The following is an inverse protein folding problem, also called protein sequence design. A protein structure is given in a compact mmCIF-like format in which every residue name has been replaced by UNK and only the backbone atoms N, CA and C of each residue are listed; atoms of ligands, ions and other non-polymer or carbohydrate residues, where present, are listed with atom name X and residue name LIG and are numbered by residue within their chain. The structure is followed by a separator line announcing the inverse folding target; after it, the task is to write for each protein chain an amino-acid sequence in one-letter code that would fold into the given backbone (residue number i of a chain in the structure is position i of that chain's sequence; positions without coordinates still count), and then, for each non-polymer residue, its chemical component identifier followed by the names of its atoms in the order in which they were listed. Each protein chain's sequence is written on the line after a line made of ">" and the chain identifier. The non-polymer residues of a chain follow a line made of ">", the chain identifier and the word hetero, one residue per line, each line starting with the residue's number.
data_IF_550044798894
#
_entry.id   IF_550044798894
#
_cell.length_a   1.000
_cell.length_b   1.000
_cell.length_c   1.000
_cell.angle_alpha   90.00
_cell.angle_beta   90.00
_cell.angle_gamma   90.00
#
_symmetry.space_group_name_H-M   'P 1'
#
loop_
_entity.id
_entity.type
_entity.pdbx_description
1 polymer ?
#
# COMPACT_ATOMS: atom_id res chain seq x y z
N UNK A 1 -77.79 -9.57 34.30
CA UNK A 1 -77.31 -8.08 34.77
C UNK A 1 -77.42 -6.87 34.13
N UNK A 2 -78.35 -6.38 34.65
CA UNK A 2 -78.66 -4.52 33.54
C UNK A 2 -77.65 -3.66 33.55
N UNK A 3 -77.19 -2.80 32.88
CA UNK A 3 -76.76 -1.48 32.32
C UNK A 3 -75.37 -1.29 32.88
N UNK A 4 -74.71 -0.29 31.26
CA UNK A 4 -74.18 0.81 31.34
C UNK A 4 -73.60 1.62 32.12
N UNK A 5 -72.41 3.19 31.85
CA UNK A 5 -72.07 3.84 31.21
C UNK A 5 -70.90 3.98 30.58
N UNK A 6 -70.20 4.60 29.93
CA UNK A 6 -70.28 5.94 29.61
C UNK A 6 -69.09 6.48 30.16
N UNK A 7 -67.88 7.04 28.58
CA UNK A 7 -67.61 8.23 28.29
C UNK A 7 -66.68 8.97 29.23
N UNK A 8 -65.13 9.60 28.97
CA UNK A 8 -64.36 9.96 28.32
C UNK A 8 -63.28 10.28 27.87
N UNK A 9 -62.70 10.97 27.91
CA UNK A 9 -61.32 11.91 27.43
C UNK A 9 -59.95 11.38 26.90
N UNK A 10 -59.70 11.35 25.78
CA UNK A 10 -58.88 12.73 25.35
C UNK A 10 -57.58 12.41 25.67
N UNK A 11 -56.76 12.28 24.38
CA UNK A 11 -55.88 13.38 23.57
C UNK A 11 -55.50 12.80 22.34
N UNK A 12 -55.40 14.03 21.47
CA UNK A 12 -54.67 13.58 19.89
C UNK A 12 -53.83 12.07 19.37
N UNK A 13 -53.73 12.55 18.14
CA UNK A 13 -53.10 11.15 17.29
C UNK A 13 -51.52 11.39 17.44
N UNK A 14 -50.39 11.26 17.20
CA UNK A 14 -49.24 11.71 16.46
C UNK A 14 -49.10 11.10 15.30
N UNK A 15 -49.14 12.01 14.43
CA UNK A 15 -49.02 11.04 13.08
C UNK A 15 -48.01 10.92 13.16
N UNK A 16 -47.92 9.52 12.20
CA UNK A 16 -47.13 8.64 12.13
C UNK A 16 -46.52 8.85 11.00
N UNK A 17 -45.57 9.76 10.11
CA UNK A 17 -45.22 9.82 8.95
C UNK A 17 -44.96 8.62 8.51
N UNK A 18 -46.14 8.13 7.70
CA UNK A 18 -45.08 6.92 6.47
C UNK A 18 -44.30 7.68 5.44
N UNK A 19 -43.43 7.01 5.82
CA UNK A 19 -42.12 6.59 4.42
C UNK A 19 -43.07 6.27 3.36
N UNK A 20 -42.66 7.27 2.01
CA UNK A 20 -43.23 6.38 0.65
C UNK A 20 -41.83 5.37 0.21
N UNK A 21 -42.52 4.10 -0.27
CA UNK A 21 -41.59 3.61 -0.81
C UNK A 21 -40.64 4.07 -1.91
N UNK A 22 -39.16 4.47 -2.34
CA UNK A 22 -38.29 4.98 -3.24
C UNK A 22 -38.61 3.69 -4.44
N UNK A 23 -38.63 3.74 -5.25
CA UNK A 23 -38.49 3.18 -6.53
C UNK A 23 -37.33 3.53 -7.24
N UNK A 24 -36.94 2.70 -8.45
CA UNK A 24 -35.33 2.36 -8.24
C UNK A 24 -34.69 3.72 -8.96
N UNK A 25 -33.36 4.26 -8.82
CA UNK A 25 -32.81 5.14 -9.79
C UNK A 25 -31.84 4.06 -9.95
N UNK A 26 -31.86 4.47 -11.18
CA UNK A 26 -30.85 3.57 -12.44
C UNK A 26 -29.29 4.09 -11.38
N UNK A 27 -28.09 2.60 -11.82
CA UNK A 27 -27.09 3.33 -12.95
C UNK A 27 -26.23 4.11 -11.83
N UNK A 28 -25.52 3.27 -10.58
CA UNK A 28 -24.44 3.92 -10.17
C UNK A 28 -23.95 2.50 -10.14
N UNK A 29 -22.93 1.93 -11.21
CA UNK A 29 -21.96 0.70 -11.15
C UNK A 29 -20.93 0.84 -9.47
N UNK A 30 -21.29 0.31 -8.52
CA UNK A 30 -20.35 0.17 -7.74
C UNK A 30 -18.49 0.15 -8.57
N UNK A 31 -17.45 1.54 -8.64
CA UNK A 31 -16.54 1.33 -8.87
C UNK A 31 -15.81 0.27 -8.08
N UNK A 32 -15.72 -0.89 -8.02
CA UNK A 32 -15.09 -1.72 -7.77
C UNK A 32 -13.56 -0.91 -7.56
N UNK A 33 -13.12 -0.53 -7.00
CA UNK A 33 -11.62 -0.18 -6.47
C UNK A 33 -10.88 -1.84 -6.66
N UNK A 34 -10.63 -1.64 -7.69
CA UNK A 34 -9.58 -2.78 -8.63
C UNK A 34 -8.48 -2.79 -7.31
N UNK A 35 -8.33 -3.32 -6.20
CA UNK A 35 -6.72 -3.93 -5.83
C UNK A 35 -5.81 -4.22 -6.75
N UNK A 36 -4.70 -4.04 -7.05
CA UNK A 36 -4.26 -4.23 -7.88
C UNK A 36 -3.63 -5.37 -8.01
N UNK A 37 -3.44 -6.10 -9.11
CA UNK A 37 -3.80 -7.89 -9.61
C UNK A 37 -2.52 -8.47 -8.31
N UNK A 38 -3.17 -8.80 -7.15
CA UNK A 38 -1.58 -9.74 -6.78
C UNK A 38 -1.11 -11.21 -7.15
N UNK A 39 -0.56 -10.77 -8.27
CA UNK A 39 0.32 -11.31 -8.35
C UNK A 39 1.01 -12.20 -7.46
N UNK A 40 0.55 -13.50 -7.26
CA UNK A 40 1.64 -14.16 -6.12
C UNK A 40 2.79 -14.02 -6.39
N UNK A 41 3.89 -12.65 -6.56
CA UNK A 41 5.29 -12.39 -6.75
C UNK A 41 5.78 -13.02 -5.42
N UNK A 42 6.53 -14.13 -5.16
CA UNK A 42 7.54 -14.66 -4.40
C UNK A 42 8.78 -13.95 -4.43
N UNK A 43 9.04 -13.56 -5.17
CA UNK A 43 10.87 -12.71 -4.92
C UNK A 43 10.68 -11.53 -4.50
N UNK A 44 11.82 -11.15 -3.97
CA UNK A 44 12.28 -10.02 -3.01
C UNK A 44 13.01 -9.25 -3.72
N UNK A 45 13.45 -7.89 -3.99
CA UNK A 45 14.65 -6.96 -4.29
C UNK A 45 14.53 -6.04 -2.58
N UNK A 46 15.50 -6.52 -2.05
CA UNK A 46 15.99 -5.85 -0.70
C UNK A 46 17.26 -4.62 -1.16
N UNK A 47 17.05 -3.35 -0.88
CA UNK A 47 17.83 -2.46 -1.39
C UNK A 47 18.45 -1.89 -0.31
N UNK A 48 19.38 -1.60 0.00
CA UNK A 48 20.20 -1.08 1.70
C UNK A 48 20.86 0.54 1.03
N UNK A 49 20.81 1.40 2.10
CA UNK A 49 21.57 2.27 1.99
C UNK A 49 22.40 2.47 3.64
N UNK A 50 23.55 3.04 3.62
CA UNK A 50 24.18 3.02 4.66
C UNK A 50 23.29 4.63 5.31
N UNK A 51 23.02 4.23 6.21
CA UNK A 51 22.36 5.32 7.30
C UNK A 51 23.85 6.35 8.33
N UNK A 52 25.07 5.99 7.47
CA UNK A 52 26.08 6.48 8.37
C UNK A 52 26.53 8.03 7.84
N UNK A 53 25.53 8.34 7.07
CA UNK A 53 24.98 9.93 6.68
C UNK A 53 24.44 10.49 8.22
N UNK A 54 24.11 9.95 9.05
CA UNK A 54 24.09 10.53 10.02
C UNK A 54 24.95 11.64 11.06
N UNK A 55 25.91 12.10 10.07
CA UNK A 55 26.56 13.67 10.23
C UNK A 55 25.96 14.61 9.20
N UNK A 56 24.97 14.53 8.10
CA UNK A 56 24.05 15.14 7.93
C UNK A 56 22.37 15.23 8.93
N UNK A 57 22.52 16.42 9.04
CA UNK A 57 21.01 16.61 9.97
C UNK A 57 19.83 16.41 9.44
N UNK A 58 19.25 15.03 8.06
CA UNK A 58 18.84 14.75 7.30
C UNK A 58 18.36 13.56 7.61
N UNK A 59 16.92 13.85 7.66
CA UNK A 59 15.81 11.94 7.85
C UNK A 59 16.27 11.65 6.71
N UNK A 60 16.78 10.12 6.12
CA UNK A 60 17.11 9.50 5.10
C UNK A 60 15.51 8.99 4.48
N UNK A 61 14.46 8.86 5.32
CA UNK A 61 13.20 8.98 4.48
C UNK A 61 12.54 10.11 3.65
N UNK A 62 12.90 11.46 4.39
CA UNK A 62 12.78 12.49 3.30
C UNK A 62 13.69 12.78 2.68
N UNK A 63 14.79 11.96 2.29
CA UNK A 63 15.86 12.12 1.40
C UNK A 63 15.29 11.71 -0.19
N UNK A 64 14.97 10.29 0.17
CA UNK A 64 15.06 8.72 -0.23
C UNK A 64 13.46 9.13 -1.06
N UNK A 65 12.23 9.80 -0.61
CA UNK A 65 11.27 9.38 -0.17
C UNK A 65 10.61 10.12 -2.19
N UNK A 66 11.37 10.70 -2.72
CA UNK A 66 11.30 10.64 -3.95
C UNK A 66 11.83 9.46 -5.05
N UNK A 67 12.97 8.74 -4.70
CA UNK A 67 13.45 7.72 -4.83
C UNK A 67 12.53 6.66 -5.26
N UNK A 68 12.01 6.26 -3.66
CA UNK A 68 11.26 5.32 -3.38
C UNK A 68 9.74 5.44 -4.38
N UNK A 69 9.05 7.10 -4.91
CA UNK A 69 8.35 6.89 -5.27
C UNK A 69 8.43 6.68 -6.97
N UNK A 70 10.07 6.95 -6.99
CA UNK A 70 10.56 6.76 -8.40
C UNK A 70 10.56 4.89 -8.94
N UNK A 71 11.03 4.43 -7.68
CA UNK A 71 11.17 3.07 -7.84
C UNK A 71 9.84 2.53 -7.74
N UNK A 72 9.17 2.50 -7.15
CA UNK A 72 7.74 1.87 -7.29
C UNK A 72 6.62 2.57 -8.48
N UNK A 73 6.87 3.58 -9.10
CA UNK A 73 6.25 4.22 -10.52
C UNK A 73 7.33 3.12 -11.61
N UNK A 74 8.46 2.77 -11.49
CA UNK A 74 9.42 2.04 -12.33
C UNK A 74 8.95 0.62 -12.52
N UNK A 75 8.42 -0.05 -11.60
CA UNK A 75 7.63 -1.57 -11.41
C UNK A 75 6.45 -1.48 -11.67
N UNK A 76 5.45 -0.34 -11.66
CA UNK A 76 3.91 -0.63 -11.25
C UNK A 76 4.08 -0.12 -13.35
N UNK A 77 4.54 0.48 -13.93
CA UNK A 77 4.63 0.70 -15.05
C UNK A 77 4.89 -0.53 -16.20
N UNK A 78 6.07 -1.45 -15.87
CA UNK A 78 6.02 -2.33 -16.04
C UNK A 78 5.53 -3.87 -15.92
N UNK A 79 4.62 -4.09 -15.01
CA UNK A 79 3.74 -4.78 -14.19
C UNK A 79 4.70 -5.93 -13.64
N UNK A 80 5.85 -5.15 -13.35
CA UNK A 80 6.65 -6.10 -12.65
C UNK A 80 6.80 -6.52 -11.07
N UNK A 81 6.13 -5.70 -10.11
CA UNK A 81 6.44 -5.56 -8.98
C UNK A 81 5.55 -4.13 -8.03
N UNK A 82 5.83 -4.10 -6.91
CA UNK A 82 5.40 -3.14 -6.15
C UNK A 82 6.46 -2.62 -5.38
N UNK A 83 6.35 -1.71 -3.92
CA UNK A 83 7.02 -1.57 -3.23
C UNK A 83 6.35 -2.12 -2.05
N UNK A 84 6.42 -2.87 -0.96
CA UNK A 84 5.98 -3.59 0.34
C UNK A 84 6.47 -2.77 1.29
N UNK A 85 7.32 -2.00 1.71
CA UNK A 85 7.65 -0.71 2.42
C UNK A 85 9.40 -0.33 2.61
N UNK A 86 9.35 0.02 3.51
CA UNK A 86 10.90 0.30 4.03
C UNK A 86 11.14 -0.17 5.69
N UNK A 87 12.37 0.02 6.14
CA UNK A 87 13.23 -0.09 7.62
C UNK A 87 14.17 0.40 7.39
N UNK A 88 14.27 1.31 8.72
CA UNK A 88 14.89 1.93 9.67
C UNK A 88 16.07 1.02 10.61
N UNK A 89 17.32 0.30 10.54
CA UNK A 89 17.60 -0.37 11.80
C UNK A 89 19.27 -1.10 11.50
N UNK A 90 19.27 -0.75 12.22
CA UNK A 90 21.45 -1.18 12.59
C UNK A 90 22.33 -0.36 11.73
N UNK A 91 21.99 1.20 11.50
CA UNK A 91 23.00 2.08 10.50
C UNK A 91 22.44 1.68 9.28
N UNK A 92 21.21 1.23 9.15
CA UNK A 92 20.95 1.18 7.52
C UNK A 92 19.39 1.85 7.42
N UNK A 93 19.10 1.92 5.93
CA UNK A 93 17.71 3.05 5.28
C UNK A 93 17.62 1.12 4.30
N UNK A 94 16.48 0.63 4.59
CA UNK A 94 16.10 -0.32 3.06
C UNK A 94 14.74 -0.34 2.97
N UNK A 95 14.57 -0.67 1.44
CA UNK A 95 13.68 -0.57 0.95
C UNK A 95 13.33 -2.07 0.48
N UNK A 96 11.96 -2.53 0.21
CA UNK A 96 11.94 -3.94 0.37
C UNK A 96 10.93 -3.58 -0.67
N UNK A 97 11.12 -4.21 -1.94
CA UNK A 97 9.98 -4.41 -3.09
C UNK A 97 10.18 -5.97 -3.62
N UNK A 98 8.57 -6.39 -4.20
CA UNK A 98 7.88 -7.67 -4.14
C UNK A 98 7.67 -7.59 -5.60
N UNK A 99 7.65 -9.16 -6.17
CA UNK A 99 7.33 -9.20 -7.63
C UNK A 99 7.34 -10.57 -8.20
N UNK A 100 7.44 -10.96 -9.41
CA UNK A 100 7.32 -12.19 -9.81
C UNK A 100 8.64 -12.79 -10.28
N UNK A 101 10.16 -11.63 -10.35
CA UNK A 101 11.21 -12.18 -10.93
C UNK A 101 12.10 -10.83 -10.74
N UNK A 102 13.01 -11.06 -9.61
CA UNK A 102 14.08 -10.52 -9.54
C UNK A 102 15.36 -10.13 -10.31
N UNK A 103 15.51 -10.63 -11.10
CA UNK A 103 16.03 -10.16 -12.21
C UNK A 103 16.25 -8.81 -13.25
N UNK A 104 14.23 -9.02 -13.85
CA UNK A 104 13.54 -7.86 -13.94
C UNK A 104 13.24 -6.70 -13.24
N UNK A 105 12.89 -7.39 -12.01
CA UNK A 105 12.69 -6.25 -11.31
C UNK A 105 13.71 -5.28 -10.64
N UNK A 106 15.32 -5.99 -10.82
CA UNK A 106 16.41 -4.92 -10.44
C UNK A 106 16.85 -4.19 -11.34
N UNK A 107 16.56 -5.09 -13.09
CA UNK A 107 17.03 -4.28 -14.19
C UNK A 107 16.20 -2.75 -14.64
N UNK A 108 15.17 -2.56 -13.69
CA UNK A 108 14.08 -1.52 -13.67
C UNK A 108 14.33 -0.45 -12.49
N UNK A 109 14.82 -0.92 -11.72
CA UNK A 109 15.40 -0.34 -10.16
C UNK A 109 16.40 -0.01 -10.16
N UNK A 110 17.62 -0.48 -10.79
CA UNK A 110 19.38 -0.06 -10.85
C UNK A 110 19.32 1.31 -10.93
N UNK A 111 18.49 1.95 -11.85
CA UNK A 111 18.59 3.42 -12.52
C UNK A 111 17.93 4.13 -11.36
N UNK A 112 17.18 4.03 -11.24
CA UNK A 112 16.69 4.80 -10.14
C UNK A 112 17.49 4.91 -9.23
N UNK A 113 18.06 3.59 -8.40
CA UNK A 113 18.73 4.18 -7.45
C UNK A 113 20.34 4.48 -7.71
N UNK A 114 20.83 4.22 -8.98
CA UNK A 114 21.98 5.05 -9.48
C UNK A 114 21.82 5.97 -9.68
N UNK A 115 20.89 7.37 -9.35
CA UNK A 115 20.86 8.87 -9.70
C UNK A 115 20.02 8.92 -8.06
N UNK A 116 19.69 7.77 -7.15
CA UNK A 116 19.21 8.36 -5.69
C UNK A 116 20.40 9.61 -5.05
N UNK A 117 19.90 9.93 -4.05
CA UNK A 117 20.74 11.34 -3.23
C UNK A 117 21.66 10.46 -2.69
N UNK A 118 21.24 9.93 -2.02
CA UNK A 118 22.33 8.68 -0.78
C UNK A 118 22.19 7.59 -1.59
N UNK A 119 23.98 6.70 -1.60
CA UNK A 119 23.85 5.76 -2.28
C UNK A 119 23.79 4.87 -1.62
N UNK A 120 23.21 3.51 -2.44
CA UNK A 120 22.93 2.39 -1.87
C UNK A 120 24.11 1.39 -1.91
N UNK A 121 24.42 0.55 -0.83
CA UNK A 121 25.43 -0.28 -0.44
C UNK A 121 25.37 -1.74 -0.64
N UNK A 122 24.31 -2.43 -0.43
CA UNK A 122 23.69 -3.57 -0.83
C UNK A 122 22.60 -4.25 -1.48
N UNK A 123 22.47 -5.03 -2.59
CA UNK A 123 21.18 -4.91 -3.33
C UNK A 123 21.03 -6.70 -2.74
N UNK A 124 20.18 -7.12 -2.12
CA UNK A 124 19.89 -8.75 -1.86
C UNK A 124 18.45 -9.04 -2.32
N UNK A 125 18.98 -10.40 -3.36
CA UNK A 125 17.82 -10.36 -4.62
C UNK A 125 17.22 -11.61 -3.90
N UNK A 126 15.77 -12.01 -3.77
CA UNK A 126 15.28 -13.50 -2.89
C UNK A 126 14.64 -13.94 -3.69
N UNK A 127 14.91 -15.89 -4.18
CA UNK A 127 13.95 -16.12 -4.75
C UNK A 127 12.92 -16.99 -3.94
N UNK A 128 11.67 -16.36 -3.54
CA UNK A 128 11.06 -16.79 -2.21
C UNK A 128 11.76 -15.72 -0.94
N UNK A 129 10.60 -15.45 -0.27
CA UNK A 129 10.53 -15.22 1.08
C UNK A 129 11.97 -15.68 1.90
N UNK A 130 11.93 -16.96 2.30
CA UNK A 130 11.98 -17.60 3.17
C UNK A 130 13.82 -18.22 2.38
N UNK A 131 14.05 -17.74 1.11
CA UNK A 131 15.50 -17.48 0.68
C UNK A 131 16.82 -18.05 1.78
N UNK A 132 17.11 -18.41 2.22
CA UNK A 132 18.13 -18.36 3.22
C UNK A 132 19.65 -18.20 2.44
N UNK A 133 20.09 -17.78 1.10
CA UNK A 133 20.74 -17.35 0.79
C UNK A 133 20.11 -16.97 -0.45
N UNK A 134 20.33 -15.19 -0.29
CA UNK A 134 19.89 -14.42 -1.31
C UNK A 134 21.08 -13.71 -2.42
N UNK A 135 20.78 -13.97 -3.19
CA UNK A 135 22.33 -12.98 -4.17
C UNK A 135 22.22 -11.88 -3.87
N UNK A 136 23.07 -11.55 -3.27
CA UNK A 136 23.87 -10.13 -3.32
C UNK A 136 24.87 -9.14 -4.31
N UNK A 137 24.30 -7.96 -4.55
CA UNK A 137 24.71 -7.02 -5.29
C UNK A 137 25.74 -6.00 -4.85
N UNK A 138 26.61 -5.39 -5.08
CA UNK A 138 27.66 -4.52 -4.54
C UNK A 138 27.83 -3.32 -5.49
N UNK A 139 27.84 -2.12 -4.91
CA UNK A 139 27.89 -1.46 -5.93
C UNK A 139 29.78 -0.83 -6.35
N UNK A 140 29.84 -1.24 -7.51
CA UNK A 140 31.07 -1.00 -8.50
C UNK A 140 32.31 0.54 -8.21
#
# INVERSE_FOLDING_TARGET
>A
MLASAGLLSGCAPLVTWTEPPAAPAAGATPVESVAPAEGEGDDWVVVSFDDREAESDLDPMDELLETELAADQALADADAGWIDGNDVGDGTYELSFVGDDTEEMWMLLEPVFADAPVPWSEVRLYDGFDDPTPRVITPR
#
